data_IF_322211554291
#
_entry.id   IF_322211554291
#
_cell.length_a   1.000
_cell.length_b   1.000
_cell.length_c   1.000
_cell.angle_alpha   90.00
_cell.angle_beta   90.00
_cell.angle_gamma   90.00
#
_symmetry.space_group_name_H-M   'P 1'
#
loop_
_entity.id
_entity.type
_entity.pdbx_description
1 polymer ?
#
# COMPACT_ATOMS: atom_id res chain seq x y z
N UNK A 1 -17.63 28.67 24.07
CA UNK A 1 -18.86 27.97 22.87
C UNK A 1 -17.32 26.74 23.39
N UNK A 2 -17.75 25.36 23.37
CA UNK A 2 -17.35 24.13 23.46
C UNK A 2 -16.86 23.67 22.61
N UNK A 3 -15.56 23.05 22.07
CA UNK A 3 -15.08 22.81 20.96
C UNK A 3 -15.72 21.38 20.19
N UNK A 4 -15.75 20.77 19.34
CA UNK A 4 -16.19 20.15 18.13
C UNK A 4 -16.20 18.62 18.97
N UNK A 5 -15.06 18.70 19.34
CA UNK A 5 -14.61 17.42 20.58
C UNK A 5 -15.37 16.83 21.21
N UNK A 6 -15.57 18.41 22.41
CA UNK A 6 -16.40 17.81 23.68
C UNK A 6 -17.69 17.73 23.24
N UNK A 7 -18.71 18.14 21.77
CA UNK A 7 -19.58 17.48 21.41
C UNK A 7 -19.40 15.90 20.82
N UNK A 8 -18.27 15.09 20.69
CA UNK A 8 -18.41 13.94 20.53
C UNK A 8 -18.24 13.05 21.65
N UNK A 9 -17.75 13.44 22.52
CA UNK A 9 -17.56 12.84 24.18
C UNK A 9 -18.44 12.65 24.55
N UNK A 10 -20.10 13.04 24.31
CA UNK A 10 -20.81 12.79 25.38
C UNK A 10 -22.06 12.09 24.68
N UNK A 11 -21.84 11.76 23.51
CA UNK A 11 -22.59 10.46 22.73
C UNK A 11 -22.00 9.12 23.13
N UNK A 12 -21.41 8.95 23.62
CA UNK A 12 -20.72 7.48 23.16
C UNK A 12 -20.64 6.74 24.83
N UNK A 13 -20.91 7.49 25.67
CA UNK A 13 -21.03 6.80 27.85
C UNK A 13 -22.61 6.02 27.87
N UNK A 14 -22.61 5.19 27.12
CA UNK A 14 -24.03 4.21 27.76
C UNK A 14 -23.52 2.50 27.25
N UNK A 15 -23.66 2.16 28.51
CA UNK A 15 -23.08 0.86 28.80
C UNK A 15 -22.14 -0.28 28.75
N UNK A 16 -21.21 0.02 29.65
CA UNK A 16 -20.00 -1.15 30.28
C UNK A 16 -20.91 -1.62 31.55
N UNK A 17 -21.11 -3.05 32.27
CA UNK A 17 -21.51 -3.26 33.03
C UNK A 17 -21.99 -4.90 32.81
N UNK A 18 -21.45 -5.90 32.79
CA UNK A 18 -20.40 -6.56 33.74
C UNK A 18 -19.92 -8.14 33.61
N UNK A 19 -19.65 -8.71 34.21
CA UNK A 19 -18.06 -9.33 34.81
C UNK A 19 -17.92 -10.56 34.32
N UNK A 20 -16.50 -11.25 34.30
CA UNK A 20 -16.09 -12.45 34.80
C UNK A 20 -16.72 -13.80 35.68
N UNK A 21 -16.43 -15.03 34.68
CA UNK A 21 -16.62 -16.34 35.11
C UNK A 21 -15.88 -17.11 34.52
N UNK A 22 -14.55 -17.79 34.91
CA UNK A 22 -13.72 -18.89 34.67
C UNK A 22 -14.79 -19.73 35.98
N UNK A 23 -14.67 -21.70 35.60
CA UNK A 23 -13.21 -22.24 35.16
C UNK A 23 -13.59 -23.39 34.86
N UNK A 24 -12.44 -24.21 34.87
CA UNK A 24 -11.85 -25.59 34.61
C UNK A 24 -11.89 -26.36 33.66
N UNK A 25 -10.32 -27.02 33.53
CA UNK A 25 -10.22 -28.21 32.59
C UNK A 25 -10.92 -29.63 33.67
N UNK A 26 -10.63 -30.53 32.79
CA UNK A 26 -9.20 -31.47 33.04
C UNK A 26 -9.41 -32.84 32.09
N UNK A 27 -8.21 -33.24 32.05
CA UNK A 27 -7.79 -34.43 31.61
C UNK A 27 -7.52 -34.84 30.30
N UNK A 28 -6.86 -35.19 29.92
CA UNK A 28 -5.70 -36.57 29.19
C UNK A 28 -6.34 -38.19 28.56
N UNK A 29 -6.23 -37.85 27.45
CA UNK A 29 -5.70 -39.01 26.93
C UNK A 29 -4.77 -39.17 25.21
N UNK A 30 -4.10 -39.59 25.34
CA UNK A 30 -3.10 -40.40 24.56
C UNK A 30 -3.93 -41.35 23.23
N UNK A 31 -3.06 -41.27 22.24
CA UNK A 31 -2.84 -42.13 21.43
C UNK A 31 -2.65 -42.03 19.77
N UNK A 32 -1.47 -42.54 19.58
CA UNK A 32 -0.60 -42.72 18.50
C UNK A 32 -1.15 -41.84 16.95
N UNK A 33 -0.26 -41.67 16.40
CA UNK A 33 0.07 -41.62 14.86
C UNK A 33 0.19 -43.30 14.02
N UNK A 34 -0.26 -42.91 13.12
CA UNK A 34 0.68 -44.02 11.71
C UNK A 34 0.33 -43.10 10.92
N UNK A 35 1.99 -43.18 10.68
CA UNK A 35 2.78 -42.57 9.01
C UNK A 35 2.10 -42.79 8.36
N UNK A 36 1.84 -41.93 7.07
CA UNK A 36 1.31 -42.15 5.53
C UNK A 36 2.34 -42.47 4.70
N UNK A 37 1.40 -44.05 3.93
CA UNK A 37 2.31 -44.70 3.42
C UNK A 37 2.36 -43.88 2.17
N UNK A 38 3.91 -44.06 1.59
CA UNK A 38 4.34 -43.27 0.30
C UNK A 38 3.67 -44.07 -0.97
N UNK A 39 2.91 -43.11 -1.52
CA UNK A 39 2.59 -44.07 -2.97
C UNK A 39 3.80 -44.05 -3.59
N UNK A 40 3.63 -45.21 -4.28
CA UNK A 40 4.31 -45.80 -5.38
C UNK A 40 4.53 -44.85 -6.89
N UNK A 41 5.80 -44.24 -7.08
CA UNK A 41 6.52 -44.02 -8.56
C UNK A 41 5.80 -45.42 -9.46
N UNK A 42 4.86 -45.04 -10.24
CA UNK A 42 4.58 -45.85 -11.63
C UNK A 42 5.37 -44.88 -12.57
N UNK A 43 6.32 -45.40 -13.45
CA UNK A 43 6.79 -44.90 -14.75
C UNK A 43 6.06 -44.73 -15.47
N UNK A 44 5.74 -44.98 -16.42
CA UNK A 44 5.52 -44.56 -18.53
C UNK A 44 4.57 -44.05 -18.43
N UNK A 45 4.27 -42.57 -19.62
CA UNK A 45 3.86 -42.86 -20.56
C UNK A 45 4.57 -42.06 -21.62
N UNK A 46 5.18 -41.85 -22.84
CA UNK A 46 5.22 -40.85 -23.69
C UNK A 46 4.52 -40.66 -24.62
N UNK A 47 4.17 -39.78 -25.06
CA UNK A 47 3.11 -38.67 -26.00
C UNK A 47 4.27 -37.11 -26.56
N UNK A 48 4.60 -37.70 -27.41
CA UNK A 48 4.38 -36.94 -28.70
C UNK A 48 4.40 -35.34 -28.40
N UNK A 49 5.44 -35.06 -28.82
CA UNK A 49 5.55 -33.46 -29.63
C UNK A 49 4.66 -33.24 -30.99
N UNK A 50 3.71 -32.70 -30.91
CA UNK A 50 3.10 -32.18 -31.67
C UNK A 50 3.41 -30.37 -31.78
N UNK A 51 4.80 -30.65 -32.75
CA UNK A 51 4.92 -29.19 -33.76
C UNK A 51 3.76 -28.73 -34.45
N UNK A 52 3.07 -27.87 -33.70
CA UNK A 52 2.05 -26.79 -34.15
C UNK A 52 2.99 -25.79 -35.28
N UNK A 53 3.61 -25.75 -36.39
CA UNK A 53 3.44 -24.26 -36.97
C UNK A 53 2.47 -23.87 -37.22
N UNK A 54 2.02 -23.07 -36.59
CA UNK A 54 1.03 -21.84 -36.81
C UNK A 54 1.58 -20.69 -37.47
N UNK A 55 1.95 -20.31 -39.08
CA UNK A 55 2.21 -19.88 -39.89
C UNK A 55 1.07 -18.96 -40.14
N UNK A 56 0.46 -17.77 -39.21
CA UNK A 56 -0.21 -16.89 -39.73
C UNK A 56 0.30 -16.05 -39.97
N UNK A 57 0.71 -15.60 -41.42
CA UNK A 57 0.51 -14.26 -42.16
C UNK A 57 -0.41 -13.56 -41.86
N UNK A 58 -0.93 -12.79 -41.12
CA UNK A 58 -1.79 -12.21 -40.02
C UNK A 58 -1.40 -10.50 -41.44
N UNK A 59 -1.86 -10.17 -42.58
CA UNK A 59 -1.50 -8.57 -42.62
C UNK A 59 -2.75 -7.51 -42.14
N UNK A 60 -2.69 -7.20 -41.30
CA UNK A 60 -3.27 -6.24 -40.71
C UNK A 60 -2.96 -4.90 -41.19
N UNK A 61 -4.04 -4.62 -42.38
CA UNK A 61 -4.00 -3.34 -42.66
C UNK A 61 -4.05 -2.06 -42.23
N UNK A 62 -3.47 -1.67 -41.20
CA UNK A 62 -3.97 -0.21 -40.54
C UNK A 62 -3.53 0.48 -41.35
N UNK A 63 -5.07 0.84 -42.21
CA UNK A 63 -5.33 1.88 -42.43
C UNK A 63 -5.56 3.34 -41.24
N UNK A 64 -4.72 4.21 -41.51
CA UNK A 64 -4.51 5.41 -40.71
C UNK A 64 -5.78 6.33 -40.47
N UNK A 65 -6.74 6.25 -40.26
CA UNK A 65 -7.67 6.99 -39.89
C UNK A 65 -6.86 8.26 -39.57
N UNK A 66 -6.37 9.31 -40.13
CA UNK A 66 -6.17 10.50 -39.93
C UNK A 66 -7.20 11.31 -39.17
N UNK A 67 -7.29 10.59 -38.05
CA UNK A 67 -8.71 11.68 -37.07
C UNK A 67 -8.06 12.96 -36.92
N UNK A 68 -8.36 13.89 -37.42
CA UNK A 68 -7.73 15.00 -37.36
C UNK A 68 -8.27 15.79 -36.21
N UNK A 69 -7.36 15.72 -35.25
CA UNK A 69 -7.86 16.35 -33.89
C UNK A 69 -7.37 17.51 -33.75
N UNK A 70 -8.66 18.62 -33.43
CA UNK A 70 -8.26 20.03 -33.54
C UNK A 70 -7.60 20.59 -32.24
N UNK A 71 -6.97 20.86 -32.31
CA UNK A 71 -5.34 21.43 -31.50
C UNK A 71 -6.03 22.35 -30.91
N UNK A 72 -7.46 22.45 -30.33
CA UNK A 72 -7.85 24.22 -30.27
C UNK A 72 -8.07 24.18 -28.56
N UNK A 73 -7.64 24.56 -27.67
CA UNK A 73 -7.66 24.89 -26.62
C UNK A 73 -7.68 23.90 -25.11
N UNK A 74 -6.54 23.60 -24.87
CA UNK A 74 -6.40 23.50 -23.23
C UNK A 74 -5.88 24.42 -22.83
N UNK A 75 -6.64 25.28 -22.45
CA UNK A 75 -6.06 26.30 -21.10
C UNK A 75 -5.12 25.91 -20.08
N UNK A 76 -3.77 26.11 -20.38
CA UNK A 76 -3.05 26.60 -19.60
C UNK A 76 -3.76 26.53 -18.16
N UNK A 77 -3.53 25.54 -17.04
CA UNK A 77 -3.83 25.29 -15.68
C UNK A 77 -2.86 25.90 -15.02
N UNK A 78 -2.99 27.17 -15.04
CA UNK A 78 -2.43 27.98 -13.78
C UNK A 78 -1.62 27.08 -12.80
N UNK A 79 0.03 27.01 -12.83
CA UNK A 79 0.74 26.35 -12.10
C UNK A 79 0.53 27.35 -10.33
N UNK A 80 -0.93 27.15 -9.53
CA UNK A 80 -0.64 27.79 -8.49
C UNK A 80 0.31 26.83 -7.26
N UNK A 81 1.34 27.35 -7.20
CA UNK A 81 1.91 27.23 -6.18
C UNK A 81 1.76 26.31 -5.22
N UNK A 82 2.12 25.18 -5.04
CA UNK A 82 1.76 23.98 -4.01
C UNK A 82 2.34 24.36 -2.75
N UNK A 83 3.67 24.78 -3.07
CA UNK A 83 4.91 25.16 -2.33
C UNK A 83 4.70 26.16 -1.13
N UNK A 84 3.48 26.83 -1.10
CA UNK A 84 3.63 27.94 0.03
C UNK A 84 2.61 27.47 1.55
N UNK A 85 1.87 25.90 1.09
CA UNK A 85 1.14 25.57 2.05
C UNK A 85 1.85 24.47 3.10
N UNK A 86 3.09 24.38 2.83
CA UNK A 86 3.75 22.95 3.56
C UNK A 86 4.32 23.66 4.85
N UNK A 87 3.67 25.37 5.53
CA UNK A 87 4.90 25.75 6.54
C UNK A 87 3.86 25.88 7.44
N UNK A 88 2.61 25.79 7.22
CA UNK A 88 1.55 26.49 8.28
C UNK A 88 1.07 25.21 9.73
N UNK A 89 1.01 24.25 9.73
CA UNK A 89 0.85 23.75 11.60
C UNK A 89 1.73 22.50 11.36
N UNK A 90 3.02 23.30 11.97
CA UNK A 90 3.95 22.68 13.24
C UNK A 90 3.13 22.36 14.49
N UNK A 91 2.37 21.80 14.72
CA UNK A 91 1.81 21.14 16.11
C UNK A 91 3.20 20.70 16.40
N UNK A 92 3.05 20.76 18.20
CA UNK A 92 4.40 20.18 18.87
C UNK A 92 4.69 18.51 19.00
N UNK A 93 5.10 18.04 17.50
CA UNK A 93 5.34 16.59 17.09
C UNK A 93 6.52 16.49 16.60
N UNK A 94 7.45 17.52 16.27
CA UNK A 94 8.73 17.30 16.09
C UNK A 94 9.56 16.48 17.25
N UNK A 95 9.29 16.79 18.44
CA UNK A 95 9.64 16.13 19.83
C UNK A 95 9.72 14.32 19.69
N UNK A 96 8.38 13.83 19.45
CA UNK A 96 8.10 12.54 19.27
C UNK A 96 8.77 11.83 17.73
N UNK A 97 8.74 12.44 16.55
CA UNK A 97 9.38 12.32 15.26
C UNK A 97 11.14 11.81 15.90
N UNK A 98 11.41 12.76 16.39
CA UNK A 98 12.96 12.74 16.34
C UNK A 98 13.22 11.68 17.40
N UNK A 99 12.75 11.40 18.20
CA UNK A 99 12.68 9.99 19.41
C UNK A 99 12.79 8.83 18.56
N UNK A 100 11.85 8.87 17.37
CA UNK A 100 11.44 7.56 16.43
C UNK A 100 13.11 7.44 15.65
N UNK A 101 12.81 8.41 15.06
CA UNK A 101 14.38 8.77 14.40
C UNK A 101 15.60 8.54 14.86
N UNK A 102 15.92 8.70 15.57
CA UNK A 102 17.01 8.35 16.89
C UNK A 102 16.78 7.04 16.94
N UNK A 103 16.11 6.46 17.23
CA UNK A 103 16.04 4.84 17.26
C UNK A 103 16.22 3.88 16.36
N UNK A 104 16.39 4.37 14.93
CA UNK A 104 16.44 3.80 14.10
C UNK A 104 18.10 3.90 13.49
N UNK A 105 19.09 4.77 14.20
CA UNK A 105 20.27 5.18 13.79
C UNK A 105 20.82 4.42 14.44
N UNK A 106 20.56 3.51 15.18
CA UNK A 106 21.30 2.24 16.25
C UNK A 106 20.67 0.91 15.14
N UNK A 107 19.93 0.99 13.72
CA UNK A 107 19.72 -0.53 13.49
C UNK A 107 20.55 -0.81 12.64
N UNK A 108 21.65 -1.56 12.92
CA UNK A 108 22.73 -2.43 12.11
C UNK A 108 21.60 -2.99 10.74
N UNK A 109 22.13 -2.78 9.61
CA UNK A 109 21.65 -2.93 8.43
C UNK A 109 21.59 -4.60 8.27
N UNK A 110 20.29 -4.95 8.88
CA UNK A 110 20.23 -6.29 8.79
C UNK A 110 18.65 -6.91 10.39
N UNK A 111 18.45 -6.01 11.11
CA UNK A 111 17.30 -6.49 12.16
C UNK A 111 16.43 -6.42 11.12
N UNK A 112 15.39 -7.25 11.71
CA UNK A 112 14.06 -7.85 10.90
C UNK A 112 13.52 -6.68 12.19
N UNK A 113 12.25 -5.50 11.41
CA UNK A 113 12.01 -4.51 12.53
C UNK A 113 10.60 -5.42 13.54
N UNK A 114 10.14 -6.83 13.13
CA UNK A 114 9.66 -7.61 13.71
C UNK A 114 10.49 -7.82 15.24
N UNK A 115 11.32 -7.70 15.60
CA UNK A 115 12.73 -8.21 16.18
C UNK A 115 13.06 -6.74 17.50
N UNK A 116 12.54 -5.64 16.75
CA UNK A 116 12.59 -4.55 17.69
C UNK A 116 11.43 -4.42 18.54
N UNK A 117 11.64 -5.46 19.46
CA UNK A 117 10.49 -5.44 21.26
C UNK A 117 10.56 -3.78 21.47
N UNK A 118 11.48 -2.86 21.91
CA UNK A 118 11.65 -1.92 22.37
C UNK A 118 10.95 -0.65 21.55
N UNK A 119 10.71 -1.08 19.96
CA UNK A 119 10.00 -0.29 18.94
C UNK A 119 8.49 -0.75 18.85
N UNK A 120 8.18 -1.83 19.25
CA UNK A 120 6.96 -2.28 19.33
C UNK A 120 6.49 -1.76 20.39
N UNK A 121 7.07 -1.96 21.85
CA UNK A 121 6.36 -1.09 22.81
C UNK A 121 6.10 -0.12 22.83
N UNK A 122 7.16 1.36 22.40
CA UNK A 122 6.35 2.28 22.15
C UNK A 122 5.48 2.72 21.32
N UNK A 123 5.79 1.77 20.76
CA UNK A 123 4.60 2.13 19.61
C UNK A 123 2.74 1.65 20.30
N UNK A 124 3.04 0.66 20.81
CA UNK A 124 1.72 0.18 21.48
C UNK A 124 1.48 1.40 22.41
N UNK A 125 2.39 2.14 23.42
CA UNK A 125 2.22 3.04 24.35
C UNK A 125 1.66 4.31 23.36
N UNK A 126 2.46 4.64 22.36
CA UNK A 126 1.70 5.89 21.79
C UNK A 126 0.85 6.11 21.40
N UNK A 127 -0.07 4.95 20.55
CA UNK A 127 -1.50 4.77 20.18
C UNK A 127 -2.70 4.10 21.28
N UNK A 128 -2.39 3.66 22.66
CA UNK A 128 -2.86 3.24 23.49
C UNK A 128 -3.67 4.60 24.70
N UNK A 129 -2.65 5.56 24.45
CA UNK A 129 -2.86 7.23 24.46
C UNK A 129 -4.19 7.87 23.16
N UNK A 130 -3.70 7.54 22.28
CA UNK A 130 -4.66 8.43 20.95
C UNK A 130 -6.11 7.15 20.87
N UNK A 131 -6.75 8.27 20.17
CA UNK A 131 -8.26 7.87 19.77
C UNK A 131 -7.86 6.90 18.69
N UNK A 132 -6.59 6.75 18.63
CA UNK A 132 -6.65 6.09 16.93
C UNK A 132 -6.85 4.49 16.79
N UNK A 133 -8.07 4.34 16.19
CA UNK A 133 -8.65 2.59 16.09
C UNK A 133 -9.29 2.16 14.47
N UNK A 134 -7.99 2.25 13.87
CA UNK A 134 -8.35 1.88 12.49
C UNK A 134 -8.76 0.77 12.23
N UNK A 135 -9.16 0.28 11.32
CA UNK A 135 -10.19 -1.13 10.77
C UNK A 135 -8.95 -2.26 10.63
N UNK A 136 -9.05 -3.01 11.77
CA UNK A 136 -7.80 -4.40 11.41
C UNK A 136 -8.42 -5.22 11.03
N UNK A 137 -7.90 -5.51 9.02
CA UNK A 137 -7.59 -6.35 8.05
C UNK A 137 -7.30 -7.80 8.56
N UNK A 138 -7.88 -8.59 9.14
CA UNK A 138 -7.10 -9.78 9.73
C UNK A 138 -6.81 -11.30 8.71
N UNK A 139 -8.15 -11.15 7.46
CA UNK A 139 -8.10 -11.98 6.33
C UNK A 139 -7.64 -10.80 5.17
N UNK A 140 -6.42 -11.44 4.31
CA UNK A 140 -6.68 -10.88 3.17
C UNK A 140 -7.61 -10.97 2.11
N UNK A 141 -8.46 -11.58 1.85
CA UNK A 141 -9.63 -11.73 1.13
C UNK A 141 -10.77 -10.31 1.78
N UNK A 142 -10.80 -10.28 2.82
CA UNK A 142 -11.84 -9.04 3.53
C UNK A 142 -11.17 -7.50 3.30
N UNK A 143 -9.15 -7.14 3.62
CA UNK A 143 -9.07 -6.25 3.21
C UNK A 143 -9.05 -5.79 1.40
N UNK A 144 -8.96 -7.23 0.39
CA UNK A 144 -9.17 -6.69 -0.72
C UNK A 144 -10.58 -6.50 -1.02
N UNK A 145 -11.57 -7.51 -0.49
CA UNK A 145 -13.12 -6.94 -1.07
C UNK A 145 -13.47 -5.45 -0.11
N UNK A 146 -12.79 -5.54 0.68
CA UNK A 146 -13.25 -3.61 1.03
C UNK A 146 -12.59 -2.36 0.25
N UNK A 147 -11.65 -3.08 -0.52
CA UNK A 147 -10.75 -1.89 -0.94
C UNK A 147 -10.91 -2.09 -2.82
N UNK A 148 -11.26 -3.33 -3.36
CA UNK A 148 -11.32 -3.29 -4.40
C UNK A 148 -12.40 -1.97 -4.94
N UNK A 149 -13.30 -1.71 -5.02
CA UNK A 149 -13.91 -0.65 -5.24
C UNK A 149 -13.14 0.82 -5.27
N UNK A 150 -12.70 0.82 -4.95
CA UNK A 150 -11.45 1.69 -4.21
C UNK A 150 -10.02 1.73 -5.50
N UNK A 151 -9.85 0.69 -5.43
CA UNK A 151 -8.76 0.23 -6.25
C UNK A 151 -8.67 0.30 -7.89
N UNK A 152 -9.99 -0.19 -8.25
CA UNK A 152 -10.63 -0.17 -10.12
C UNK A 152 -11.06 1.00 -10.34
N UNK A 153 -11.37 2.17 -9.60
CA UNK A 153 -11.59 3.53 -9.88
C UNK A 153 -9.97 4.34 -9.64
N UNK A 154 -9.12 4.07 -8.62
CA UNK A 154 -7.87 4.43 -8.65
C UNK A 154 -6.87 3.93 -9.37
N UNK A 155 -6.89 3.32 -9.93
CA UNK A 155 -5.89 1.82 -10.80
C UNK A 155 -6.42 2.76 -12.28
N UNK A 156 -7.56 2.50 -12.49
CA UNK A 156 -8.00 3.36 -14.06
C UNK A 156 -7.50 4.49 -14.51
N UNK A 157 -8.19 5.42 -13.27
CA UNK A 157 -7.28 6.77 -13.44
C UNK A 157 -6.29 7.32 -13.51
N UNK A 158 -5.09 6.84 -12.94
CA UNK A 158 -3.99 7.00 -12.93
C UNK A 158 -3.47 6.93 -13.76
N UNK A 159 -3.77 5.39 -14.11
CA UNK A 159 -3.11 4.56 -15.72
C UNK A 159 -3.27 5.74 -16.93
N UNK A 160 -4.81 5.60 -16.82
CA UNK A 160 -5.67 6.53 -18.04
C UNK A 160 -4.82 8.32 -18.08
N UNK A 161 -4.57 8.73 -16.51
CA UNK A 161 -3.99 10.40 -16.80
C UNK A 161 -5.08 11.03 -15.80
N UNK A 162 -5.98 10.42 -15.87
CA UNK A 162 -6.94 11.04 -15.49
C UNK A 162 -7.14 11.75 -14.24
N UNK A 163 -6.57 11.07 -12.97
CA UNK A 163 -6.22 11.70 -11.77
C UNK A 163 -4.95 11.98 -11.45
N UNK A 164 -4.63 12.74 -10.52
CA UNK A 164 -3.80 13.56 -9.72
C UNK A 164 -3.43 12.32 -9.02
N UNK A 165 -2.32 12.45 -8.91
CA UNK A 165 -1.45 11.64 -7.68
C UNK A 165 -0.33 11.97 -6.92
N UNK A 166 -0.39 11.68 -5.90
CA UNK A 166 0.84 12.71 -5.23
C UNK A 166 2.20 11.52 -5.15
N UNK A 167 2.08 10.22 -5.06
CA UNK A 167 2.88 9.41 -4.85
C UNK A 167 3.59 9.38 -6.81
N UNK A 168 2.95 9.31 -7.25
CA UNK A 168 3.04 9.27 -9.04
C UNK A 168 3.78 10.67 -9.15
N UNK A 169 3.38 11.82 -8.87
CA UNK A 169 4.63 13.05 -8.61
C UNK A 169 5.73 12.73 -7.75
N UNK A 170 6.01 12.09 -6.63
CA UNK A 170 7.08 11.76 -5.70
C UNK A 170 8.24 10.91 -6.80
N UNK A 171 7.42 9.76 -7.62
CA UNK A 171 7.96 8.85 -8.28
C UNK A 171 8.19 9.62 -9.43
N UNK A 172 8.21 10.82 -10.27
CA UNK A 172 8.51 11.35 -11.36
C UNK A 172 9.57 11.98 -10.79
N UNK A 173 9.43 12.98 -9.67
CA UNK A 173 11.08 13.62 -9.16
C UNK A 173 11.81 12.71 -8.91
N UNK A 174 11.29 11.31 -8.53
CA UNK A 174 12.68 10.58 -8.29
C UNK A 174 13.42 10.24 -9.75
N UNK A 175 12.49 9.80 -10.89
CA UNK A 175 12.80 9.87 -12.18
C UNK A 175 13.50 10.71 -12.53
N UNK A 176 13.33 11.85 -12.43
CA UNK A 176 14.04 13.13 -13.09
C UNK A 176 15.47 13.39 -12.46
N UNK A 177 15.20 13.06 -11.27
CA UNK A 177 16.70 13.44 -10.34
C UNK A 177 17.77 12.35 -10.38
N UNK A 178 17.34 11.05 -11.18
CA UNK A 178 18.12 9.84 -11.33
C UNK A 178 18.76 10.27 -12.34
N UNK A 179 20.08 9.52 -12.64
CA UNK A 179 21.53 9.74 -14.34
C UNK A 179 20.60 8.60 -14.70
N UNK A 180 19.94 7.52 -13.83
CA UNK A 180 19.77 6.24 -14.48
C UNK A 180 18.14 5.80 -15.69
N UNK A 181 18.06 4.96 -16.29
CA UNK A 181 16.95 5.19 -16.67
C UNK A 181 16.23 4.03 -15.97
N UNK A 182 16.47 3.21 -15.28
CA UNK A 182 16.10 2.33 -14.36
C UNK A 182 16.76 2.35 -12.84
N UNK A 183 15.37 2.43 -11.92
CA UNK A 183 15.76 2.84 -10.46
C UNK A 183 16.61 1.13 -10.20
N UNK A 184 17.47 1.39 -9.22
CA UNK A 184 18.87 1.06 -8.60
C UNK A 184 18.16 0.55 -7.53
N UNK A 185 19.01 -0.93 -7.14
CA UNK A 185 18.79 -1.02 -5.69
C UNK A 185 19.06 0.20 -4.44
N UNK A 186 19.97 0.48 -5.02
CA UNK A 186 20.98 1.39 -4.00
C UNK A 186 20.13 3.22 -4.21
N UNK A 187 19.20 3.58 -5.00
CA UNK A 187 18.34 4.64 -5.19
C UNK A 187 17.37 4.15 -3.89
N UNK A 188 16.68 2.68 -4.29
CA UNK A 188 15.43 2.00 -3.60
C UNK A 188 15.72 2.34 -1.74
N UNK A 189 17.46 1.68 -1.63
CA UNK A 189 17.86 1.74 -0.16
C UNK A 189 17.95 3.42 0.48
N UNK A 190 18.20 4.23 -0.46
CA UNK A 190 18.80 5.85 0.17
C UNK A 190 17.53 6.49 -0.33
N UNK A 191 16.37 5.95 -0.45
CA UNK A 191 15.18 6.45 -0.68
C UNK A 191 14.26 6.16 1.16
N UNK A 192 14.42 7.76 1.78
CA UNK A 192 13.60 7.85 3.21
C UNK A 192 12.12 6.81 2.97
N UNK A 193 12.36 5.28 4.42
CA UNK A 193 11.64 4.74 4.16
C UNK A 193 9.87 5.06 3.95
N UNK A 194 9.77 6.53 4.39
CA UNK A 194 8.36 7.39 4.36
C UNK A 194 8.43 7.74 3.09
N UNK A 195 8.90 7.93 1.85
CA UNK A 195 8.51 8.48 0.63
C UNK A 195 7.54 7.91 -0.27
N UNK A 196 7.35 6.46 0.36
CA UNK A 196 5.78 5.64 0.21
C UNK A 196 5.76 4.99 1.33
N UNK A 197 4.93 5.87 1.96
CA UNK A 197 3.91 5.32 3.24
C UNK A 197 3.07 4.16 2.90
N UNK A 198 3.29 2.77 3.24
CA UNK A 198 1.45 1.92 3.85
C UNK A 198 0.87 2.82 5.38
N UNK A 199 1.29 2.99 5.70
CA UNK A 199 0.70 4.18 7.08
C UNK A 199 0.28 3.09 8.65
N UNK A 200 -0.86 2.82 8.78
CA UNK A 200 -1.32 2.12 9.46
C UNK A 200 -1.80 0.46 8.91
N UNK A 201 -1.95 0.32 7.19
CA UNK A 201 -1.96 -0.64 7.13
C UNK A 201 -0.59 -2.00 6.93
N UNK A 202 0.48 -1.08 7.64
CA UNK A 202 1.82 -1.79 7.29
C UNK A 202 1.85 -2.17 6.00
N UNK A 203 3.54 -2.94 5.93
CA UNK A 203 3.79 -3.75 4.71
C UNK A 203 3.05 -4.97 3.74
N UNK A 204 2.59 -6.25 5.02
CA UNK A 204 2.01 -7.35 4.74
C UNK A 204 0.69 -6.85 3.96
N UNK A 205 -0.36 -5.59 4.56
CA UNK A 205 -1.26 -5.44 3.82
C UNK A 205 -0.97 -4.33 2.69
N UNK A 206 -0.28 -3.94 2.66
CA UNK A 206 0.34 -2.92 1.78
C UNK A 206 0.54 -4.26 0.36
N UNK A 207 1.30 -4.70 0.48
CA UNK A 207 1.77 -6.38 -0.52
C UNK A 207 0.18 -7.37 -0.90
N UNK A 208 -0.48 -7.35 -0.11
CA UNK A 208 -1.62 -7.72 -0.57
C UNK A 208 -2.70 -7.15 -1.12
N UNK A 209 -2.31 -6.10 -1.40
CA UNK A 209 -3.32 -4.74 -1.87
C UNK A 209 -2.43 -5.00 -3.51
N UNK A 210 -0.67 -4.96 -3.50
CA UNK A 210 0.02 -4.84 -4.70
C UNK A 210 -0.23 -6.25 -5.63
N UNK A 211 -0.48 -7.43 -5.03
CA UNK A 211 -0.78 -8.26 -5.48
C UNK A 211 -2.28 -8.77 -6.10
N UNK A 212 -2.78 -7.98 -5.76
CA UNK A 212 -3.98 -7.58 -6.19
C UNK A 212 -4.13 -6.97 -7.63
N UNK A 213 -3.46 -5.71 -7.31
CA UNK A 213 -3.30 -5.10 -8.20
C UNK A 213 -3.21 -5.38 -9.69
N UNK A 214 -1.39 -6.06 -9.38
CA UNK A 214 -0.77 -7.00 -10.67
C UNK A 214 -1.96 -8.01 -11.05
N UNK A 215 -2.45 -8.69 -10.25
CA UNK A 215 -3.44 -9.53 -10.75
C UNK A 215 -4.57 -9.17 -11.88
N UNK A 216 -5.15 -8.10 -11.49
CA UNK A 216 -6.68 -7.44 -12.13
C UNK A 216 -5.66 -6.84 -13.07
N UNK A 217 -4.51 -5.66 -12.77
CA UNK A 217 -4.63 -4.51 -13.83
C UNK A 217 -3.11 -4.41 -14.19
N UNK A 218 -2.10 -5.19 -14.69
CA UNK A 218 -1.05 -5.24 -14.73
C UNK A 218 -0.46 -5.46 -16.49
N UNK A 219 -1.52 -5.43 -17.02
CA UNK A 219 -1.98 -5.25 -18.65
C UNK A 219 -1.92 -3.81 -18.66
N UNK A 220 -2.92 -3.38 -18.18
CA UNK A 220 -2.71 -1.66 -18.30
C UNK A 220 -1.90 -1.08 -18.00
N UNK A 221 -0.97 -1.42 -17.00
CA UNK A 221 0.64 -0.61 -16.53
C UNK A 221 1.35 -1.00 -17.46
N UNK A 222 1.33 -2.12 -18.04
CA UNK A 222 2.46 -2.72 -19.60
C UNK A 222 1.74 -1.25 -20.40
N UNK A 223 0.50 -1.53 -20.50
CA UNK A 223 0.03 -0.68 -22.32
C UNK A 223 1.00 1.04 -21.39
N UNK A 224 0.91 1.32 -20.31
CA UNK A 224 1.48 2.88 -20.18
C UNK A 224 2.77 2.74 -20.02
N UNK A 225 3.62 1.33 -19.70
CA UNK A 225 4.67 1.62 -20.03
C UNK A 225 5.39 1.44 -21.97
N UNK A 226 4.50 0.97 -22.52
CA UNK A 226 4.55 0.51 -23.99
C UNK A 226 4.31 2.09 -24.23
N UNK A 227 3.52 2.84 -23.90
CA UNK A 227 3.16 4.23 -24.45
C UNK A 227 4.23 5.32 -23.94
N UNK A 228 5.24 4.79 -23.43
CA UNK A 228 6.37 5.45 -23.27
C UNK A 228 6.48 6.71 -22.08
N UNK A 229 5.72 6.20 -20.92
CA UNK A 229 5.37 6.67 -19.60
C UNK A 229 7.08 6.65 -18.89
N UNK A 230 7.81 7.81 -18.78
CA UNK A 230 9.01 7.73 -18.11
C UNK A 230 9.18 7.05 -16.49
N UNK A 231 7.67 7.34 -16.10
CA UNK A 231 7.70 6.83 -14.10
C UNK A 231 7.49 5.31 -14.42
N UNK A 232 6.93 4.59 -14.82
CA UNK A 232 6.23 3.50 -15.18
C UNK A 232 7.73 2.60 -15.59
N UNK A 233 8.44 3.08 -16.80
CA UNK A 233 9.92 2.46 -16.99
C UNK A 233 10.58 2.71 -16.21
N UNK A 234 10.77 3.68 -15.51
CA UNK A 234 12.10 3.89 -14.51
C UNK A 234 11.85 2.82 -13.60
N UNK A 235 10.85 2.87 -12.62
CA UNK A 235 10.43 1.56 -11.89
C UNK A 235 10.16 0.85 -12.08
N UNK A 236 9.52 0.21 -13.19
CA UNK A 236 9.18 -1.04 -13.86
C UNK A 236 7.90 -1.13 -13.33
N UNK A 237 7.10 -1.96 -14.00
CA UNK A 237 5.75 -1.90 -13.89
C UNK A 237 5.42 -2.62 -12.06
N UNK A 238 5.97 -3.61 -11.46
CA UNK A 238 5.99 -4.28 -10.09
C UNK A 238 6.01 -3.04 -9.27
N UNK A 239 7.14 -2.38 -9.10
CA UNK A 239 7.65 -0.89 -8.07
C UNK A 239 6.29 -0.02 -8.70
N UNK A 240 5.96 0.74 -9.84
CA UNK A 240 4.72 1.07 -9.96
C UNK A 240 3.94 0.66 -9.00
N UNK A 241 3.73 -0.53 -9.44
CA UNK A 241 2.51 -0.84 -8.42
C UNK A 241 2.60 -0.69 -7.09
N UNK A 242 3.96 -1.09 -6.66
CA UNK A 242 4.28 -1.07 -5.13
C UNK A 242 3.88 0.53 -4.34
N UNK A 243 4.32 0.94 -5.17
CA UNK A 243 5.02 1.96 -4.66
C UNK A 243 4.04 3.28 -4.97
N UNK A 244 3.68 3.17 -5.94
CA UNK A 244 2.38 4.01 -6.71
C UNK A 244 1.14 4.02 -6.51
N UNK A 245 0.42 3.08 -7.19
CA UNK A 245 -0.69 2.82 -7.23
C UNK A 245 -0.86 1.83 -5.65
N UNK A 246 -0.81 1.82 -5.11
CA UNK A 246 -1.07 0.78 -3.84
C UNK A 246 -1.00 2.01 -2.65
N UNK A 247 0.12 2.53 -2.62
CA UNK A 247 0.38 4.04 -1.41
C UNK A 247 -1.31 4.74 -1.81
N UNK A 248 -1.59 5.27 -3.26
CA UNK A 248 -2.75 6.08 -3.68
C UNK A 248 -4.06 5.05 -3.34
N UNK A 249 -4.00 3.82 -3.45
CA UNK A 249 -5.30 3.28 -2.98
C UNK A 249 -5.54 3.15 -1.47
N UNK A 250 -4.58 3.08 -0.70
CA UNK A 250 -4.55 3.11 0.77
C UNK A 250 -4.36 4.58 0.80
N UNK A 251 -4.19 5.56 0.55
CA UNK A 251 -4.53 6.78 1.06
C UNK A 251 -6.29 7.27 0.31
N UNK A 252 -6.88 6.76 -0.36
CA UNK A 252 -8.33 6.73 -0.25
C UNK A 252 -8.78 5.95 0.25
N UNK A 253 -8.52 4.88 0.58
CA UNK A 253 -9.02 4.07 1.58
C UNK A 253 -9.27 4.69 3.21
N UNK A 254 -7.96 5.01 3.12
CA UNK A 254 -7.71 6.05 4.64
C UNK A 254 -9.02 7.24 4.61
N UNK A 255 -8.70 7.60 3.89
CA UNK A 255 -9.58 9.21 3.52
C UNK A 255 -11.02 8.59 3.83
N UNK A 256 -11.50 7.57 3.12
CA UNK A 256 -12.69 7.07 3.47
C UNK A 256 -13.26 6.50 4.61
N UNK A 257 -12.54 5.28 5.25
CA UNK A 257 -12.37 4.83 6.74
C UNK A 257 -12.50 5.96 7.94
N UNK A 258 -11.93 6.90 7.64
CA UNK A 258 -11.88 8.13 9.05
C UNK A 258 -12.74 9.50 8.68
N UNK A 259 -13.50 9.21 7.28
CA UNK A 259 -14.03 10.51 6.98
C UNK A 259 -13.39 11.70 7.03
N UNK A 260 -12.22 11.32 6.45
CA UNK A 260 -11.48 12.79 6.13
C UNK A 260 -11.58 13.83 5.38
N UNK A 261 -11.93 14.84 5.52
CA UNK A 261 -12.19 16.33 4.08
C UNK A 261 -11.19 15.81 2.89
N UNK A 262 -10.16 16.20 3.23
CA UNK A 262 -9.38 16.08 1.90
C UNK A 262 -8.43 14.27 1.67
N UNK A 263 -7.76 14.77 0.81
CA UNK A 263 -6.92 13.52 0.24
C UNK A 263 -5.54 13.79 1.00
N UNK A 264 -5.19 14.88 1.10
CA UNK A 264 -4.05 14.89 1.84
C UNK A 264 -4.06 14.88 3.44
N UNK A 265 -5.05 15.20 3.89
CA UNK A 265 -5.06 14.67 5.73
C UNK A 265 -4.83 13.28 5.44
N UNK A 266 -4.97 12.53 4.21
CA UNK A 266 -4.96 10.84 4.29
C UNK A 266 -3.31 10.91 3.98
N UNK A 267 -2.77 11.03 3.11
CA UNK A 267 -1.60 11.12 2.79
C UNK A 267 -0.88 11.43 3.82
N UNK A 268 -0.90 12.66 4.67
CA UNK A 268 -0.56 13.18 6.21
C UNK A 268 -0.70 11.99 7.48
N UNK A 269 -2.25 11.51 7.26
CA UNK A 269 -2.49 10.45 7.85
C UNK A 269 -1.38 9.24 8.14
N UNK A 270 -0.95 8.16 6.69
CA UNK A 270 -0.47 7.41 6.61
C UNK A 270 1.05 7.65 6.77
N UNK A 271 1.59 8.74 6.39
CA UNK A 271 2.85 8.76 7.25
C UNK A 271 2.85 9.20 8.59
N UNK A 272 1.97 9.58 9.06
CA UNK A 272 2.10 9.69 10.84
C UNK A 272 2.01 8.56 11.56
N UNK A 273 0.88 7.42 10.43
CA UNK A 273 1.16 6.00 11.26
C UNK A 273 1.68 4.91 10.88
N UNK A 274 3.23 5.40 10.29
CA UNK A 274 4.21 4.20 9.82
C UNK A 274 4.27 3.11 10.55
N UNK A 275 4.49 3.99 12.05
CA UNK A 275 4.92 3.16 13.49
C UNK A 275 4.22 2.32 13.67
N UNK A 276 2.35 2.54 13.59
CA UNK A 276 1.78 2.00 13.77
C UNK A 276 1.54 0.64 12.98
N UNK A 277 1.80 0.72 11.41
CA UNK A 277 1.72 0.16 10.21
C UNK A 277 2.91 -1.47 10.79
N UNK A 278 4.56 -0.80 10.80
CA UNK A 278 5.29 -1.63 10.79
C UNK A 278 5.57 -2.18 12.51
N UNK A 279 5.32 -1.68 13.03
CA UNK A 279 5.46 -1.96 14.76
C UNK A 279 4.19 -3.07 15.73
N UNK A 280 2.57 -2.69 14.59
CA UNK A 280 1.46 -3.38 15.66
C UNK A 280 1.02 -3.95 14.87
N UNK A 281 0.40 -3.25 13.39
CA UNK A 281 -0.53 -4.47 12.37
C UNK A 281 0.21 -5.43 11.60
N UNK A 282 1.79 -5.32 11.34
CA UNK A 282 2.70 -6.25 10.68
C UNK A 282 2.90 -7.27 11.56
N UNK A 283 3.09 -7.18 13.19
CA UNK A 283 3.17 -8.21 14.36
C UNK A 283 1.57 -8.85 14.03
N UNK A 284 0.67 -8.53 13.49
CA UNK A 284 -0.80 -9.43 13.59
C UNK A 284 -0.94 -9.93 12.14
N UNK A 285 -1.01 -11.66 12.11
CA UNK A 285 -0.82 -12.20 10.91
C UNK A 285 -1.57 -12.10 10.00
N UNK A 286 -1.45 -11.87 8.28
CA UNK A 286 -2.68 -11.83 7.84
C UNK A 286 -2.77 -13.26 6.94
N UNK A 287 -3.93 -13.69 7.38
CA UNK A 287 -4.36 -14.84 7.14
C UNK A 287 -5.41 -15.07 5.65
#
# INVERSE_FOLDING_TARGET
MPSRLDQYRKSKRVNLASPLSSPKQPNKESSREPEPKRPKLTEQEQSEDEEIDLDLDLEVDYELRDDGLDDTALEPVEDVELDLLLASDRIDEEEDLDQIARLRQTDEPGSNPLDDKAAHDLAVEKYARKSFLPKTYTAKSALVKALAPVCAKTVRKIVGGSAKSYYYRLARELAETSPRELITQQELMDLKTQSFPMGYFGTKRGSAITQHILEEYSQEIRDLEERGDKVVKFLSVERFASMVLTCEVLARGARKEFSLPSLEDAYNLLELTCDYGWYIMDYCELE
#
